data_IF_497826331883
#
_entry.id   IF_497826331883
#
_cell.length_a   1.000
_cell.length_b   1.000
_cell.length_c   1.000
_cell.angle_alpha   90.00
_cell.angle_beta   90.00
_cell.angle_gamma   90.00
#
_symmetry.space_group_name_H-M   'P 1'
#
loop_
_entity.id
_entity.type
_entity.pdbx_description
1 polymer ?
#
# COMPACT_ATOMS: atom_id res chain seq x y z
N UNK A 1 -12.53 -57.73 -13.95
CA UNK A 1 -12.08 -56.74 -13.83
C UNK A 1 -13.00 -55.67 -14.16
N UNK A 2 -13.31 -54.83 -13.08
CA UNK A 2 -14.75 -54.08 -13.13
C UNK A 2 -14.47 -52.44 -13.89
N UNK A 3 -14.38 -52.29 -15.37
CA UNK A 3 -14.39 -51.41 -15.65
C UNK A 3 -14.84 -50.06 -15.12
N UNK A 4 -16.27 -50.31 -14.21
CA UNK A 4 -16.81 -49.55 -13.42
C UNK A 4 -15.48 -48.97 -12.17
N UNK A 5 -14.80 -49.35 -12.04
CA UNK A 5 -14.66 -49.12 -10.85
C UNK A 5 -13.28 -47.88 -11.27
N UNK A 6 -12.86 -48.41 -12.54
CA UNK A 6 -11.71 -47.61 -13.35
C UNK A 6 -12.28 -46.14 -14.03
N UNK A 7 -13.59 -46.18 -14.06
CA UNK A 7 -14.30 -44.67 -14.73
C UNK A 7 -14.23 -43.92 -13.13
N UNK A 8 -14.78 -44.34 -12.26
CA UNK A 8 -14.60 -43.72 -11.07
C UNK A 8 -13.27 -43.01 -10.10
N UNK A 9 -12.34 -43.87 -10.78
CA UNK A 9 -11.03 -43.58 -10.04
C UNK A 9 -10.48 -42.30 -11.32
N UNK A 10 -10.86 -42.44 -12.67
CA UNK A 10 -10.83 -41.64 -13.45
C UNK A 10 -11.64 -40.33 -13.05
N UNK A 11 -12.78 -40.31 -12.85
CA UNK A 11 -14.09 -39.16 -12.31
C UNK A 11 -13.37 -38.37 -11.10
N UNK A 12 -12.72 -39.22 -10.38
CA UNK A 12 -12.15 -38.50 -8.74
C UNK A 12 -10.51 -37.47 -9.01
N UNK A 13 -9.88 -38.27 -10.24
CA UNK A 13 -8.98 -37.78 -10.53
C UNK A 13 -9.14 -36.12 -11.57
N UNK A 14 -9.92 -36.34 -11.80
CA UNK A 14 -10.52 -35.05 -13.14
C UNK A 14 -10.49 -34.50 -12.02
N UNK A 15 -11.34 -34.71 -11.01
CA UNK A 15 -12.10 -33.91 -10.18
C UNK A 15 -10.90 -32.92 -9.07
N UNK A 16 -10.12 -33.60 -8.45
CA UNK A 16 -8.89 -32.92 -8.35
C UNK A 16 -7.92 -31.79 -8.57
N UNK A 17 -8.11 -32.01 -10.39
CA UNK A 17 -6.91 -31.30 -10.81
C UNK A 17 -7.86 -30.34 -11.19
N UNK A 18 -9.16 -30.01 -11.09
CA UNK A 18 -10.16 -28.69 -11.27
C UNK A 18 -9.60 -28.13 -10.09
N UNK A 19 -9.57 -28.51 -8.64
CA UNK A 19 -9.05 -28.05 -7.23
C UNK A 19 -7.96 -26.71 -7.01
N UNK A 20 -6.73 -27.44 -8.06
CA UNK A 20 -5.84 -26.80 -7.60
C UNK A 20 -5.43 -25.98 -8.84
N UNK A 21 -7.05 -25.57 -10.01
CA UNK A 21 -6.42 -24.50 -11.14
C UNK A 21 -7.58 -22.88 -10.28
N UNK A 22 -7.73 -23.06 -9.00
CA UNK A 22 -7.91 -21.25 -7.98
C UNK A 22 -6.44 -21.19 -6.94
N UNK A 23 -5.36 -20.92 -7.60
CA UNK A 23 -4.63 -20.33 -7.08
C UNK A 23 -5.09 -18.57 -7.34
N UNK A 24 -5.16 -18.24 -6.15
CA UNK A 24 -5.55 -16.78 -6.06
C UNK A 24 -4.51 -16.13 -7.43
N UNK A 25 -4.97 -15.29 -7.92
CA UNK A 25 -3.87 -14.93 -9.06
C UNK A 25 -3.41 -13.61 -8.65
N UNK A 26 -2.07 -13.67 -7.80
CA UNK A 26 -1.40 -12.45 -7.29
C UNK A 26 -1.62 -11.27 -8.08
N UNK A 27 -2.63 -10.59 -8.02
CA UNK A 27 -2.48 -9.43 -8.47
C UNK A 27 -1.15 -8.27 -8.38
N UNK A 28 -0.46 -8.20 -9.40
CA UNK A 28 1.01 -7.91 -9.58
C UNK A 28 1.65 -6.84 -8.96
N UNK A 29 0.62 -6.07 -7.75
CA UNK A 29 1.28 -5.32 -6.33
C UNK A 29 1.62 -6.26 -5.56
N UNK A 30 3.10 -6.47 -5.85
CA UNK A 30 3.41 -7.10 -4.41
C UNK A 30 4.47 -6.03 -4.39
N UNK A 31 4.49 -4.80 -3.23
CA UNK A 31 5.00 -4.25 -2.64
C UNK A 31 6.20 -4.64 -1.54
N UNK A 32 6.21 -6.03 -1.97
CA UNK A 32 7.10 -7.18 -1.28
C UNK A 32 8.38 -7.32 -1.34
N UNK A 33 9.03 -6.87 -2.64
CA UNK A 33 10.28 -7.09 -3.01
C UNK A 33 11.42 -5.77 -2.41
N UNK A 34 10.68 -4.91 -2.10
CA UNK A 34 11.59 -3.40 -1.47
C UNK A 34 11.69 -3.84 0.00
N UNK A 35 13.01 -4.02 0.55
CA UNK A 35 13.38 -3.75 2.05
C UNK A 35 13.19 -2.60 2.87
N UNK A 36 12.83 -2.12 3.89
CA UNK A 36 12.90 -0.92 4.41
C UNK A 36 14.26 -0.63 4.38
N UNK A 37 14.68 0.49 4.49
CA UNK A 37 15.48 1.43 4.62
C UNK A 37 15.81 2.52 5.40
N UNK A 38 16.29 2.24 6.87
CA UNK A 38 16.72 3.28 7.77
C UNK A 38 16.48 4.58 7.18
N UNK A 39 16.20 5.44 7.84
CA UNK A 39 16.80 6.80 7.50
C UNK A 39 15.62 7.83 8.71
N UNK A 40 16.62 8.52 9.14
CA UNK A 40 16.71 9.67 10.17
C UNK A 40 16.34 10.96 9.63
N UNK A 41 16.29 11.21 8.45
CA UNK A 41 15.88 12.54 7.71
C UNK A 41 15.07 12.45 6.64
N UNK A 42 14.06 13.25 6.22
CA UNK A 42 13.75 13.36 5.36
C UNK A 42 14.29 13.38 3.66
N UNK A 43 14.09 12.53 2.92
CA UNK A 43 14.66 12.21 1.81
C UNK A 43 14.50 13.30 1.01
N UNK A 44 15.27 13.55 -0.15
CA UNK A 44 15.22 14.18 -1.13
C UNK A 44 15.21 13.57 -2.39
N UNK A 45 13.71 13.21 -3.21
CA UNK A 45 14.02 13.02 -4.36
C UNK A 45 12.51 13.57 -5.02
N UNK A 46 12.46 12.62 -6.62
CA UNK A 46 11.32 13.70 -7.34
C UNK A 46 10.18 13.03 -6.51
N UNK A 47 10.10 12.20 -6.02
CA UNK A 47 8.42 11.70 -5.12
C UNK A 47 8.51 12.77 -3.85
N UNK A 48 9.39 12.97 -2.76
CA UNK A 48 9.11 13.88 -1.84
C UNK A 48 9.26 15.29 -2.00
N UNK A 49 9.55 15.41 -3.56
CA UNK A 49 9.15 17.20 -3.78
C UNK A 49 8.03 17.30 -4.13
N UNK A 50 7.06 16.38 -4.48
CA UNK A 50 5.68 16.51 -4.22
C UNK A 50 4.51 16.77 -3.16
N UNK A 51 5.57 16.32 -2.17
CA UNK A 51 4.97 16.46 -0.29
C UNK A 51 5.99 17.56 0.11
N UNK A 52 5.34 17.61 1.63
CA UNK A 52 6.16 18.02 2.66
C UNK A 52 6.29 16.98 3.67
N UNK A 53 7.13 17.42 4.59
CA UNK A 53 6.98 16.15 5.85
C UNK A 53 5.57 16.69 6.70
N UNK A 54 5.31 15.81 7.45
CA UNK A 54 4.18 16.42 8.89
C UNK A 54 4.73 16.90 9.95
N UNK A 55 3.98 17.98 10.18
CA UNK A 55 4.66 18.29 11.65
C UNK A 55 5.14 17.41 12.41
N UNK A 56 4.18 16.89 12.82
CA UNK A 56 4.80 15.69 14.06
C UNK A 56 5.18 14.62 13.73
N UNK A 57 5.47 13.48 14.71
CA UNK A 57 6.00 12.30 14.20
C UNK A 57 7.45 12.51 13.59
N UNK A 58 8.33 11.02 13.54
CA UNK A 58 9.84 11.24 12.98
C UNK A 58 9.45 9.79 11.80
N UNK A 59 10.25 10.71 10.98
CA UNK A 59 10.17 9.09 9.76
C UNK A 59 11.39 8.30 10.39
N UNK A 60 10.98 7.14 9.87
CA UNK A 60 12.00 5.70 10.44
C UNK A 60 12.65 4.88 9.38
N UNK A 61 11.63 4.77 8.42
CA UNK A 61 11.98 3.78 6.72
C UNK A 61 11.26 4.57 5.38
N UNK A 62 12.02 4.30 4.67
CA UNK A 62 11.55 3.86 3.11
C UNK A 62 11.88 3.01 2.67
N UNK A 63 10.37 2.77 1.64
CA UNK A 63 10.53 1.63 0.57
C UNK A 63 10.90 2.44 -0.95
N UNK A 64 11.85 2.35 -1.55
CA UNK A 64 12.00 2.36 -2.74
C UNK A 64 12.07 1.55 -3.65
N UNK A 65 10.13 2.23 -3.96
CA UNK A 65 9.84 1.36 -5.50
C UNK A 65 10.02 2.35 -6.71
N UNK A 66 11.17 3.17 -6.84
CA UNK A 66 11.08 4.01 -7.79
C UNK A 66 11.04 3.39 -9.22
N UNK A 67 11.14 2.31 -9.35
CA UNK A 67 11.44 1.35 -10.79
C UNK A 67 10.16 1.43 -11.25
N UNK A 68 9.09 1.80 -10.26
CA UNK A 68 7.88 1.32 -10.38
C UNK A 68 6.89 2.62 -10.55
N UNK A 69 7.43 3.71 -10.09
CA UNK A 69 7.45 4.86 -10.37
C UNK A 69 6.49 5.49 -8.85
N UNK A 70 6.92 4.67 -7.85
CA UNK A 70 6.44 4.56 -6.18
C UNK A 70 7.53 4.79 -5.39
N UNK A 71 7.33 5.23 -4.19
CA UNK A 71 8.15 5.62 -3.24
C UNK A 71 7.48 5.85 -1.82
N UNK A 72 7.49 5.05 -0.76
CA UNK A 72 7.03 5.02 0.60
C UNK A 72 7.68 5.40 2.11
N UNK A 73 7.04 6.24 2.43
CA UNK A 73 7.56 6.85 3.68
C UNK A 73 7.17 6.43 5.12
N UNK A 74 7.59 5.45 5.84
CA UNK A 74 6.82 5.14 6.88
C UNK A 74 7.27 6.30 8.17
N UNK A 75 6.42 6.52 9.06
CA UNK A 75 6.84 7.20 10.33
C UNK A 75 6.03 6.63 11.51
N UNK A 76 6.64 6.89 12.40
CA UNK A 76 6.30 6.51 13.81
C UNK A 76 6.21 8.16 14.91
N UNK A 77 5.67 7.75 16.10
CA UNK A 77 5.61 8.31 17.37
C UNK A 77 4.76 10.02 16.82
N UNK A 78 3.43 9.59 16.35
CA UNK A 78 2.37 10.20 15.69
C UNK A 78 1.01 9.63 16.31
N UNK A 79 0.55 10.89 16.52
CA UNK A 79 -1.32 10.04 16.73
C UNK A 79 -2.03 10.43 15.56
N UNK A 80 -3.67 9.64 15.89
CA UNK A 80 -4.24 9.57 15.28
C UNK A 80 -4.75 10.94 14.42
N UNK A 81 -4.30 11.98 15.03
CA UNK A 81 -4.82 12.98 14.92
C UNK A 81 -4.22 13.68 14.57
N UNK A 82 -2.41 14.23 14.64
CA UNK A 82 -1.53 14.41 13.70
C UNK A 82 -1.32 13.82 12.61
N UNK A 83 -1.76 12.47 12.17
CA UNK A 83 -1.85 11.81 10.73
C UNK A 83 -3.05 12.45 10.48
N UNK A 84 -4.35 12.92 10.81
CA UNK A 84 -5.41 13.85 10.02
C UNK A 84 -5.17 14.91 9.63
N UNK A 85 -4.82 15.93 10.41
CA UNK A 85 -4.40 16.83 10.51
C UNK A 85 -3.38 17.11 8.88
N UNK A 86 -2.21 16.38 9.07
CA UNK A 86 -1.23 16.08 8.01
C UNK A 86 -2.05 15.78 6.36
N UNK A 87 -3.04 14.94 6.21
CA UNK A 87 -4.19 14.82 5.17
C UNK A 87 -4.71 15.83 5.10
N UNK A 88 -5.34 16.85 6.05
CA UNK A 88 -5.92 18.20 6.02
C UNK A 88 -4.87 18.99 5.62
N UNK A 89 -3.67 18.72 5.08
CA UNK A 89 -2.60 20.00 5.12
C UNK A 89 -2.68 19.94 3.80
N UNK A 90 -2.07 18.37 3.20
CA UNK A 90 -1.82 17.99 2.08
C UNK A 90 -3.25 18.48 1.17
N UNK A 91 -4.47 18.58 1.91
CA UNK A 91 -5.61 18.35 1.06
C UNK A 91 -5.75 20.08 0.72
N UNK A 92 -5.29 21.14 1.74
CA UNK A 92 -5.27 22.48 1.60
C UNK A 92 -3.63 22.83 0.39
N UNK A 93 -2.77 21.66 0.71
CA UNK A 93 -1.90 22.06 -0.52
C UNK A 93 -2.71 21.82 -1.95
N UNK A 94 -3.83 21.08 -2.20
CA UNK A 94 -4.30 21.11 -3.69
C UNK A 94 -4.50 19.64 -4.13
N UNK A 95 -3.96 18.51 -3.31
CA UNK A 95 -4.63 17.05 -3.35
C UNK A 95 -6.36 16.86 -3.38
N UNK A 96 -6.75 16.46 -3.73
CA UNK A 96 -8.00 16.07 -3.68
C UNK A 96 -8.52 14.57 -3.40
N UNK A 97 -9.44 14.54 -2.39
CA UNK A 97 -9.64 13.17 -2.00
C UNK A 97 -10.03 12.00 -2.88
N UNK A 98 -9.91 11.03 -3.47
CA UNK A 98 -10.10 10.34 -3.97
C UNK A 98 -11.86 9.30 -3.04
N UNK A 99 -10.51 9.11 -2.22
CA UNK A 99 -11.51 7.53 -1.19
C UNK A 99 -10.44 7.98 0.45
N UNK A 100 -12.07 8.12 1.38
CA UNK A 100 -11.27 7.55 2.33
C UNK A 100 -11.95 6.68 3.72
N UNK A 101 -11.60 5.99 4.51
CA UNK A 101 -11.76 5.03 5.81
C UNK A 101 -11.28 5.05 6.74
N UNK A 102 -11.98 5.07 8.00
CA UNK A 102 -11.72 5.22 9.48
C UNK A 102 -12.56 3.91 10.32
N UNK A 103 -12.04 3.62 11.20
CA UNK A 103 -12.63 3.27 11.73
C UNK A 103 -12.03 3.35 13.52
N UNK A 104 -12.20 2.74 14.28
CA UNK A 104 -11.75 3.26 16.08
C UNK A 104 -10.04 2.99 16.20
N UNK A 105 -9.57 1.99 15.13
CA UNK A 105 -7.94 1.74 15.32
C UNK A 105 -6.90 2.36 14.44
N UNK A 106 -7.65 2.45 12.96
CA UNK A 106 -7.13 2.94 11.69
C UNK A 106 -8.06 3.90 11.10
N UNK A 107 -6.91 4.54 10.18
CA UNK A 107 -7.86 5.38 8.76
C UNK A 107 -7.08 5.23 8.03
N UNK A 108 -7.86 5.96 6.78
CA UNK A 108 -6.52 5.46 5.51
C UNK A 108 -7.73 6.53 4.38
N UNK A 109 -6.53 7.22 3.32
CA UNK A 109 -6.80 8.18 2.97
C UNK A 109 -6.11 8.01 1.52
N UNK A 110 -6.94 8.28 0.33
CA UNK A 110 -6.41 8.35 -0.93
C UNK A 110 -6.54 9.64 -1.59
N UNK A 111 -5.34 10.28 -1.95
CA UNK A 111 -5.15 11.53 -2.34
C UNK A 111 -4.75 11.93 -3.75
N UNK A 112 -5.44 12.78 -4.36
CA UNK A 112 -4.56 13.29 -6.14
C UNK A 112 -4.25 14.93 -6.11
N UNK A 113 -3.14 14.89 -6.91
CA UNK A 113 -3.03 16.15 -7.28
C UNK A 113 -1.72 15.73 -8.73
N UNK A 114 -2.67 16.07 -10.03
CA UNK A 114 -2.06 16.18 -11.18
C UNK A 114 -1.99 14.28 -11.21
N UNK A 115 -1.07 14.20 -11.58
CA UNK A 115 0.22 13.16 -12.19
C UNK A 115 0.36 12.49 -10.80
N UNK A 116 0.23 12.70 -9.78
CA UNK A 116 0.91 12.71 -8.46
C UNK A 116 -0.68 11.88 -7.75
N UNK A 117 -0.19 10.88 -7.21
CA UNK A 117 -1.20 9.87 -5.93
C UNK A 117 -0.66 9.63 -4.87
N UNK A 118 -1.51 9.76 -3.98
CA UNK A 118 -0.72 9.22 -2.06
C UNK A 118 -2.05 8.49 -1.85
N UNK A 119 -0.72 7.34 -1.07
CA UNK A 119 -1.95 6.51 -0.22
C UNK A 119 -1.84 6.80 1.35
N UNK A 120 -2.62 6.88 1.70
CA UNK A 120 -1.70 7.27 3.63
C UNK A 120 -2.49 6.67 4.03
N UNK A 121 -2.00 5.35 5.15
CA UNK A 121 -2.35 4.97 6.01
C UNK A 121 -2.25 5.04 7.47
N UNK A 122 -2.89 5.29 8.53
CA UNK A 122 -2.41 5.46 9.76
C UNK A 122 -3.29 4.77 10.42
N UNK A 123 -2.65 4.60 11.76
CA UNK A 123 -3.06 4.37 13.25
C UNK A 123 -2.25 4.81 14.40
N UNK A 124 -2.83 4.71 15.39
CA UNK A 124 -1.95 4.96 17.10
C UNK A 124 -0.72 4.30 16.51
N UNK A 125 0.35 5.68 16.53
CA UNK A 125 1.87 5.66 16.63
C UNK A 125 2.65 5.62 15.27
N UNK A 126 1.48 5.03 14.24
CA UNK A 126 2.40 4.85 12.87
C UNK A 126 1.44 5.42 11.77
N UNK A 127 2.52 5.88 10.89
CA UNK A 127 1.75 6.25 8.98
C UNK A 127 2.76 5.85 8.02
N UNK A 128 2.29 5.48 7.01
CA UNK A 128 2.61 5.14 5.99
C UNK A 128 2.03 5.77 5.40
N UNK A 129 3.30 6.46 4.06
CA UNK A 129 2.78 7.59 2.42
C UNK A 129 3.38 6.99 1.92
N UNK A 130 2.20 6.48 0.53
CA UNK A 130 2.91 6.05 -0.74
C UNK A 130 2.27 7.01 -1.69
N UNK A 131 3.87 7.27 -2.50
CA UNK A 131 3.61 8.59 -3.27
C UNK A 131 3.88 7.32 -4.81
N UNK A 132 2.66 7.97 -5.29
CA UNK A 132 2.77 7.06 -7.34
C UNK A 132 2.85 8.74 -8.05
N UNK A 133 4.18 8.51 -8.87
CA UNK A 133 3.96 9.07 -10.59
C UNK A 133 3.50 8.77 -11.45
N UNK A 134 2.35 9.04 -11.73
CA UNK A 134 1.80 8.57 -13.06
C UNK A 134 2.34 8.89 -14.01
N UNK A 135 2.38 7.95 -14.58
CA UNK A 135 3.01 8.77 -15.79
C UNK A 135 1.67 8.94 -17.11
#
# INVERSE_FOLDING_TARGET
>A
MNVRKWRALAMLLAVLAILSACSPRETAWQATDAEPIAVSQWPENDFTAQIFPPQNGEIDFVYDYSASNRYALSFRNLSIEDAAEYVAALKAAGFAEITSEANDASAGAMLQKGNVSLNIAYSQDAMIVLIALNG
#
